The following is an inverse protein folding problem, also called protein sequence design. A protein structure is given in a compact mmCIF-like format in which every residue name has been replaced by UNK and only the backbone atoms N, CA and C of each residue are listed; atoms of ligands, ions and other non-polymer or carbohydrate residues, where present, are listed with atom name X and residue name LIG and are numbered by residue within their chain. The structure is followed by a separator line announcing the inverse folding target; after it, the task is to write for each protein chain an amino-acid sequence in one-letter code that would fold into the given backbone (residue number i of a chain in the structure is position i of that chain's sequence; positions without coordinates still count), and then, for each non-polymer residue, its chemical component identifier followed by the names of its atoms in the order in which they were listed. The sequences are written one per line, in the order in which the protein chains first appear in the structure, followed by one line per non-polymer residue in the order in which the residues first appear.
data_IF_432703495989
#
_entry.id   IF_432703495989
#
_cell.length_a   1.000
_cell.length_b   1.000
_cell.length_c   1.000
_cell.angle_alpha   90.00
_cell.angle_beta   90.00
_cell.angle_gamma   90.00
#
_symmetry.space_group_name_H-M   'P 1'
#
loop_
_entity.id
_entity.type
_entity.pdbx_description
1 polymer ?
2 polymer ?
3 non-polymer ?
4 water ?
#
# COMPACT_ATOMS: atom_id res chain seq x y z
N UNK A 2 -3.87 -16.95 -15.90
CA UNK A 2 -4.75 -16.90 -14.75
C UNK A 2 -4.03 -16.19 -13.59
N UNK A 3 -2.71 -16.29 -13.52
CA UNK A 3 -1.96 -15.63 -12.42
C UNK A 3 -0.65 -14.97 -12.84
N UNK A 4 -0.38 -13.78 -12.31
CA UNK A 4 0.87 -13.07 -12.60
C UNK A 4 1.65 -12.82 -11.31
N UNK A 5 2.96 -13.00 -11.38
CA UNK A 5 3.79 -12.88 -10.19
C UNK A 5 5.06 -12.10 -10.52
N UNK A 6 5.17 -10.89 -9.97
CA UNK A 6 6.33 -10.04 -10.19
C UNK A 6 7.45 -10.38 -9.23
N UNK A 7 8.69 -10.22 -9.69
CA UNK A 7 9.84 -10.39 -8.81
C UNK A 7 10.99 -9.53 -9.29
N UNK A 8 11.89 -9.20 -8.37
CA UNK A 8 13.04 -8.40 -8.73
C UNK A 8 13.56 -7.63 -7.54
N UNK A 9 14.74 -7.02 -7.68
CA UNK A 9 15.35 -6.25 -6.58
C UNK A 9 14.43 -5.17 -6.06
N UNK A 10 14.18 -5.18 -4.75
CA UNK A 10 13.34 -4.19 -4.10
C UNK A 10 14.03 -2.87 -3.82
N UNK A 11 15.35 -2.85 -3.97
CA UNK A 11 16.11 -1.62 -3.78
C UNK A 11 16.99 -1.39 -5.00
N UNK A 12 16.91 -0.21 -5.58
CA UNK A 12 17.76 0.11 -6.72
C UNK A 12 18.45 1.45 -6.51
N UNK A 13 19.73 1.54 -6.85
CA UNK A 13 20.47 2.78 -6.63
C UNK A 13 20.17 3.74 -7.77
N UNK A 14 20.11 5.05 -7.45
CA UNK A 14 19.95 6.09 -8.48
C UNK A 14 20.91 5.88 -9.65
N UNK A 15 20.42 6.04 -10.87
CA UNK A 15 21.19 5.90 -12.12
C UNK A 15 21.40 4.45 -12.54
N UNK A 16 21.07 3.50 -11.67
CA UNK A 16 21.18 2.12 -12.07
C UNK A 16 19.89 1.68 -12.74
N UNK A 17 19.82 0.40 -13.09
CA UNK A 17 18.68 -0.13 -13.80
C UNK A 17 17.77 -0.98 -12.92
N UNK A 18 16.51 -0.61 -12.89
CA UNK A 18 15.49 -1.42 -12.29
C UNK A 18 15.18 -2.59 -13.22
N UNK A 19 15.26 -3.81 -12.72
CA UNK A 19 14.90 -4.97 -13.51
C UNK A 19 13.89 -5.81 -12.77
N UNK A 20 12.81 -6.17 -13.45
CA UNK A 20 11.79 -7.02 -12.85
C UNK A 20 11.38 -8.10 -13.82
N UNK A 21 10.84 -9.17 -13.25
CA UNK A 21 10.34 -10.26 -14.07
C UNK A 21 8.92 -10.54 -13.62
N UNK A 22 8.10 -10.97 -14.56
CA UNK A 22 6.72 -11.33 -14.29
C UNK A 22 6.52 -12.78 -14.68
N UNK A 23 6.41 -13.65 -13.68
CA UNK A 23 6.14 -15.05 -13.93
C UNK A 23 4.64 -15.26 -14.12
N UNK A 24 4.28 -15.74 -15.30
CA UNK A 24 2.88 -15.97 -15.62
C UNK A 24 2.58 -17.45 -15.55
N UNK A 25 1.45 -17.76 -14.95
CA UNK A 25 0.98 -19.12 -14.74
C UNK A 25 -0.41 -19.29 -15.35
N UNK A 26 -0.75 -20.50 -15.77
CA UNK A 26 -2.10 -20.78 -16.24
C UNK A 26 -2.48 -20.05 -17.51
N UNK A 27 -1.54 -19.92 -18.42
CA UNK A 27 -1.78 -19.27 -19.69
C UNK A 27 -0.43 -19.00 -20.32
N UNK A 28 -0.33 -19.20 -21.62
CA UNK A 28 0.93 -19.01 -22.32
C UNK A 28 1.18 -17.53 -22.62
N UNK A 29 2.40 -17.09 -22.32
CA UNK A 29 2.84 -15.74 -22.65
C UNK A 29 2.68 -15.47 -24.15
N UNK A 30 2.82 -16.52 -24.95
CA UNK A 30 2.72 -16.40 -26.39
C UNK A 30 1.32 -16.25 -26.95
N UNK A 31 0.31 -16.23 -26.08
CA UNK A 31 -1.06 -16.11 -26.56
C UNK A 31 -1.41 -14.68 -26.97
N UNK A 32 -2.61 -14.51 -27.49
CA UNK A 32 -3.06 -13.23 -28.04
C UNK A 32 -3.45 -12.28 -26.93
N UNK A 33 -2.45 -11.79 -26.19
CA UNK A 33 -2.66 -10.80 -25.13
C UNK A 33 -1.54 -9.76 -25.09
N UNK A 34 -1.89 -8.57 -24.61
CA UNK A 34 -0.88 -7.64 -24.17
C UNK A 34 -0.38 -8.04 -22.79
N UNK A 35 0.93 -8.02 -22.58
CA UNK A 35 1.48 -8.17 -21.24
C UNK A 35 2.04 -6.82 -20.83
N UNK A 36 1.58 -6.29 -19.72
CA UNK A 36 1.86 -4.89 -19.38
C UNK A 36 2.65 -4.70 -18.11
N UNK A 37 3.47 -3.66 -18.09
CA UNK A 37 4.05 -3.18 -16.85
C UNK A 37 3.42 -1.86 -16.48
N UNK A 38 2.94 -1.79 -15.25
CA UNK A 38 2.24 -0.64 -14.75
C UNK A 38 2.79 -0.41 -13.35
N UNK A 39 3.05 0.85 -12.99
CA UNK A 39 3.53 1.07 -11.65
C UNK A 39 2.55 1.96 -10.88
N UNK A 40 2.67 1.91 -9.58
CA UNK A 40 1.78 2.66 -8.71
C UNK A 40 2.60 3.30 -7.60
N UNK A 41 2.35 4.58 -7.40
CA UNK A 41 2.92 5.31 -6.30
C UNK A 41 1.90 6.34 -5.85
N UNK A 42 1.98 6.75 -4.57
CA UNK A 42 1.15 7.87 -4.12
C UNK A 42 1.31 9.08 -5.04
N UNK A 43 2.55 9.48 -5.31
CA UNK A 43 2.82 10.66 -6.12
C UNK A 43 2.31 10.64 -7.55
N UNK A 44 2.27 9.46 -8.18
CA UNK A 44 1.97 9.39 -9.61
C UNK A 44 0.79 8.48 -9.96
N UNK A 45 0.04 8.04 -8.95
CA UNK A 45 -1.10 7.17 -9.18
C UNK A 45 -0.69 5.91 -9.94
N UNK A 46 -1.49 5.53 -10.92
CA UNK A 46 -1.16 4.40 -11.76
C UNK A 46 -0.49 4.92 -13.02
N UNK A 47 0.59 4.26 -13.42
CA UNK A 47 1.30 4.69 -14.61
C UNK A 47 1.59 3.49 -15.48
N UNK A 48 1.02 3.48 -16.67
CA UNK A 48 1.32 2.47 -17.66
C UNK A 48 2.73 2.72 -18.16
N UNK A 49 3.56 1.69 -18.13
CA UNK A 49 4.95 1.85 -18.51
C UNK A 49 5.13 1.37 -19.96
N UNK A 50 4.51 0.25 -20.27
CA UNK A 50 4.58 -0.31 -21.60
C UNK A 50 3.91 -1.66 -21.70
N UNK A 51 3.96 -2.24 -22.88
CA UNK A 51 3.35 -3.54 -23.09
C UNK A 51 4.04 -4.28 -24.22
N UNK A 52 3.99 -5.61 -24.14
CA UNK A 52 4.51 -6.41 -25.21
C UNK A 52 3.36 -7.35 -25.60
N UNK A 53 3.16 -7.53 -26.90
CA UNK A 53 2.08 -8.38 -27.35
C UNK A 53 2.56 -9.80 -27.52
N UNK A 54 1.91 -10.71 -26.82
CA UNK A 54 2.36 -12.09 -26.73
C UNK A 54 2.60 -12.81 -28.04
N UNK A 55 1.74 -12.55 -29.03
CA UNK A 55 1.70 -13.35 -30.26
C UNK A 55 2.79 -13.00 -31.25
N UNK A 56 3.33 -11.79 -31.16
CA UNK A 56 4.39 -11.40 -32.10
C UNK A 56 5.50 -10.54 -31.49
N UNK A 57 5.35 -10.14 -30.23
CA UNK A 57 6.44 -9.47 -29.56
C UNK A 57 6.41 -7.96 -29.66
N UNK A 58 5.37 -7.41 -30.28
CA UNK A 58 5.29 -5.97 -30.50
C UNK A 58 5.29 -5.20 -29.20
N UNK A 59 6.19 -4.23 -29.07
CA UNK A 59 6.23 -3.43 -27.85
C UNK A 59 5.78 -2.01 -28.06
N UNK A 60 5.18 -1.45 -27.01
CA UNK A 60 4.75 -0.07 -27.00
C UNK A 60 5.04 0.51 -25.63
N UNK A 61 5.47 1.77 -25.58
CA UNK A 61 5.96 2.34 -24.34
C UNK A 61 5.33 3.67 -24.00
N UNK A 62 5.26 3.94 -22.70
CA UNK A 62 4.90 5.25 -22.21
C UNK A 62 5.88 6.25 -22.82
N UNK A 63 5.38 7.27 -23.52
CA UNK A 63 6.32 8.19 -24.17
C UNK A 63 7.21 8.96 -23.18
N UNK A 64 6.79 9.07 -21.92
CA UNK A 64 7.56 9.82 -20.94
C UNK A 64 8.82 9.08 -20.51
N UNK A 65 8.84 7.77 -20.72
CA UNK A 65 10.01 7.00 -20.33
C UNK A 65 10.40 5.94 -21.36
N UNK A 66 9.90 6.12 -22.59
CA UNK A 66 10.26 5.24 -23.70
C UNK A 66 11.78 5.18 -23.89
N UNK A 67 12.41 6.33 -23.69
CA UNK A 67 13.85 6.51 -23.77
C UNK A 67 14.69 5.60 -22.86
N UNK A 68 14.06 4.98 -21.86
CA UNK A 68 14.84 4.17 -20.93
C UNK A 68 14.14 2.88 -20.49
N UNK A 69 13.12 2.45 -21.24
CA UNK A 69 12.42 1.22 -20.89
C UNK A 69 12.69 0.12 -21.91
N UNK A 70 12.88 -1.09 -21.41
CA UNK A 70 12.97 -2.29 -22.21
C UNK A 70 11.91 -3.23 -21.70
N UNK A 71 11.18 -3.87 -22.61
CA UNK A 71 10.28 -4.93 -22.22
C UNK A 71 10.47 -6.11 -23.14
N UNK A 72 10.61 -7.29 -22.56
CA UNK A 72 10.80 -8.47 -23.38
C UNK A 72 10.01 -9.61 -22.82
N UNK A 73 10.03 -10.74 -23.52
CA UNK A 73 9.43 -11.93 -22.94
C UNK A 73 10.26 -13.15 -23.27
N UNK A 74 10.19 -14.10 -22.35
CA UNK A 74 10.89 -15.36 -22.47
C UNK A 74 9.81 -16.45 -22.56
N UNK A 75 9.45 -16.79 -23.79
CA UNK A 75 8.44 -17.80 -24.03
C UNK A 75 8.79 -19.13 -23.36
N UNK A 76 10.09 -19.37 -23.19
CA UNK A 76 10.58 -20.61 -22.59
C UNK A 76 10.01 -20.85 -21.19
N UNK A 77 10.16 -19.88 -20.31
CA UNK A 77 9.71 -20.06 -18.92
C UNK A 77 8.56 -19.12 -18.59
N UNK A 78 7.84 -18.70 -19.63
CA UNK A 78 6.60 -17.96 -19.49
C UNK A 78 6.76 -16.74 -18.61
N UNK A 79 7.82 -15.97 -18.91
CA UNK A 79 8.11 -14.76 -18.17
C UNK A 79 8.07 -13.57 -19.08
N UNK A 80 7.63 -12.44 -18.51
CA UNK A 80 7.70 -11.15 -19.15
C UNK A 80 8.60 -10.29 -18.30
N UNK A 81 9.50 -9.54 -18.92
CA UNK A 81 10.45 -8.78 -18.14
C UNK A 81 10.43 -7.28 -18.44
N UNK A 82 10.98 -6.53 -17.49
CA UNK A 82 11.03 -5.08 -17.59
C UNK A 82 12.41 -4.60 -17.16
N UNK A 83 13.00 -3.73 -17.97
CA UNK A 83 14.16 -3.00 -17.52
C UNK A 83 13.85 -1.52 -17.65
N UNK A 84 14.12 -0.80 -16.58
CA UNK A 84 14.00 0.66 -16.56
C UNK A 84 15.33 1.22 -16.06
N UNK A 85 16.04 1.96 -16.91
CA UNK A 85 17.37 2.37 -16.50
C UNK A 85 17.45 3.84 -16.09
N UNK A 86 18.65 4.26 -15.65
CA UNK A 86 18.91 5.64 -15.26
C UNK A 86 17.86 6.09 -14.25
N UNK A 87 17.57 5.19 -13.33
CA UNK A 87 16.47 5.30 -12.41
C UNK A 87 16.71 6.42 -11.36
N UNK A 88 15.65 7.09 -10.92
CA UNK A 88 15.76 8.05 -9.83
C UNK A 88 14.69 7.78 -8.81
N UNK A 89 14.70 8.57 -7.74
CA UNK A 89 13.71 8.48 -6.69
C UNK A 89 12.29 8.62 -7.28
N UNK A 90 12.19 9.22 -8.46
CA UNK A 90 10.91 9.38 -9.14
C UNK A 90 10.37 8.04 -9.61
N UNK A 91 11.23 7.02 -9.66
CA UNK A 91 10.79 5.70 -10.11
C UNK A 91 10.48 4.75 -8.96
N UNK A 92 10.58 5.25 -7.73
CA UNK A 92 10.11 4.48 -6.59
C UNK A 92 8.60 4.21 -6.73
N UNK A 93 8.22 2.95 -6.65
CA UNK A 93 6.84 2.57 -6.92
C UNK A 93 6.63 1.09 -6.69
N UNK A 94 5.37 0.70 -6.59
CA UNK A 94 5.00 -0.69 -6.72
C UNK A 94 4.78 -0.98 -8.21
N UNK A 95 5.55 -1.94 -8.70
CA UNK A 95 5.49 -2.28 -10.12
C UNK A 95 4.62 -3.49 -10.35
N UNK A 96 3.66 -3.36 -11.27
CA UNK A 96 2.75 -4.46 -11.59
C UNK A 96 2.97 -5.04 -12.97
N UNK A 97 2.79 -6.35 -13.07
CA UNK A 97 2.59 -7.03 -14.33
C UNK A 97 1.07 -7.16 -14.49
N UNK A 98 0.55 -6.91 -15.69
CA UNK A 98 -0.90 -7.08 -15.89
C UNK A 98 -1.23 -7.51 -17.32
N UNK A 99 -2.23 -8.37 -17.45
CA UNK A 99 -2.61 -8.86 -18.76
C UNK A 99 -3.61 -7.90 -19.40
N UNK A 100 -3.34 -7.56 -20.65
CA UNK A 100 -4.24 -6.77 -21.45
C UNK A 100 -5.09 -7.64 -22.36
N UNK A 101 -6.38 -7.72 -22.05
CA UNK A 101 -7.35 -8.36 -22.93
C UNK A 101 -7.93 -7.33 -23.88
N UNK A 102 -8.54 -7.79 -24.96
CA UNK A 102 -9.02 -6.88 -25.99
C UNK A 102 -10.01 -7.56 -26.95
N UNK A 103 -10.79 -6.76 -27.66
CA UNK A 103 -11.58 -7.28 -28.76
C UNK A 103 -10.95 -6.78 -30.05
N UNK A 104 -11.55 -5.79 -30.67
CA UNK A 104 -10.87 -5.13 -31.78
C UNK A 104 -10.18 -3.88 -31.26
N UNK A 105 -8.86 -3.92 -31.21
CA UNK A 105 -8.06 -2.89 -30.58
C UNK A 105 -8.32 -1.51 -31.17
N UNK A 106 -8.35 -1.40 -32.49
CA UNK A 106 -8.49 -0.08 -33.11
C UNK A 106 -9.87 0.52 -32.90
N UNK A 107 -10.74 -0.24 -32.25
CA UNK A 107 -12.06 0.26 -31.92
C UNK A 107 -12.25 0.33 -30.42
N UNK A 108 -11.70 -0.65 -29.70
CA UNK A 108 -11.96 -0.76 -28.27
C UNK A 108 -10.73 -0.80 -27.38
N UNK A 109 -9.57 -0.47 -27.95
CA UNK A 109 -8.30 -0.50 -27.24
C UNK A 109 -8.05 -1.82 -26.53
N UNK A 110 -7.41 -1.76 -25.37
CA UNK A 110 -7.38 -2.90 -24.47
C UNK A 110 -7.46 -2.49 -23.01
N UNK A 111 -7.58 -3.49 -22.14
CA UNK A 111 -7.82 -3.25 -20.72
C UNK A 111 -7.19 -4.35 -19.88
N UNK A 112 -7.00 -4.06 -18.60
CA UNK A 112 -6.22 -4.94 -17.73
C UNK A 112 -7.09 -5.70 -16.76
N UNK A 113 -7.30 -6.97 -17.05
CA UNK A 113 -8.19 -7.79 -16.25
C UNK A 113 -7.43 -8.52 -15.15
N UNK A 114 -6.27 -9.06 -15.48
CA UNK A 114 -5.51 -9.80 -14.48
C UNK A 114 -4.19 -9.15 -14.12
N UNK A 115 -3.99 -8.89 -12.83
CA UNK A 115 -2.81 -8.21 -12.33
C UNK A 115 -2.01 -9.13 -11.44
N UNK A 116 -0.71 -8.89 -11.37
CA UNK A 116 0.11 -9.55 -10.37
C UNK A 116 -0.11 -8.90 -9.02
N UNK A 117 0.65 -9.34 -8.03
CA UNK A 117 0.55 -8.79 -6.68
C UNK A 117 1.27 -7.44 -6.56
N UNK A 118 2.19 -7.18 -7.48
CA UNK A 118 3.00 -5.98 -7.43
C UNK A 118 4.27 -6.17 -6.61
N UNK A 119 5.35 -5.52 -7.02
CA UNK A 119 6.58 -5.55 -6.25
C UNK A 119 7.05 -4.13 -5.96
N UNK A 120 7.32 -3.86 -4.69
CA UNK A 120 7.80 -2.55 -4.33
C UNK A 120 9.27 -2.41 -4.76
N UNK A 121 9.56 -1.31 -5.42
CA UNK A 121 10.93 -1.01 -5.75
C UNK A 121 11.22 0.38 -5.23
N UNK A 122 12.21 0.46 -4.36
CA UNK A 122 12.64 1.72 -3.81
C UNK A 122 13.93 2.14 -4.47
N UNK A 123 13.94 3.35 -5.01
CA UNK A 123 15.15 3.87 -5.60
C UNK A 123 15.86 4.75 -4.57
N UNK A 124 16.97 4.26 -4.04
CA UNK A 124 17.73 4.98 -3.04
C UNK A 124 19.23 4.64 -3.04
N UNK A 125 20.03 5.62 -2.64
CA UNK A 125 21.47 5.45 -2.46
C UNK A 125 21.81 4.88 -1.08
N UNK A 126 20.82 4.66 -0.23
CA UNK A 126 21.08 4.22 1.14
C UNK A 126 21.19 2.69 1.23
N UNK A 127 21.96 2.23 2.21
CA UNK A 127 22.23 0.82 2.37
C UNK A 127 21.07 0.07 2.98
N UNK A 128 20.92 -1.18 2.57
CA UNK A 128 20.04 -2.12 3.23
C UNK A 128 20.42 -2.23 4.71
N UNK A 129 19.40 -2.33 5.56
CA UNK A 129 19.62 -2.49 6.99
C UNK A 129 18.57 -3.43 7.55
N UNK A 130 19.02 -4.52 8.15
CA UNK A 130 18.08 -5.45 8.74
C UNK A 130 17.51 -4.79 9.97
N UNK A 131 16.33 -5.22 10.40
CA UNK A 131 15.73 -4.59 11.57
C UNK A 131 16.21 -5.23 12.85
N UNK A 132 16.18 -4.47 13.94
CA UNK A 132 16.24 -5.04 15.27
C UNK A 132 14.81 -5.29 15.69
N UNK A 133 14.55 -6.48 16.21
CA UNK A 133 13.17 -6.87 16.55
C UNK A 133 13.05 -6.93 18.06
N UNK A 134 12.03 -6.30 18.61
CA UNK A 134 11.86 -6.28 20.05
C UNK A 134 10.48 -6.75 20.41
N UNK A 135 10.36 -7.48 21.52
CA UNK A 135 9.04 -7.89 21.96
C UNK A 135 8.30 -6.67 22.50
N UNK A 136 7.00 -6.60 22.22
CA UNK A 136 6.14 -5.68 22.93
C UNK A 136 5.28 -6.53 23.86
N UNK A 137 5.73 -6.64 25.10
CA UNK A 137 5.04 -7.47 26.08
C UNK A 137 3.72 -6.85 26.45
N UNK A 138 2.69 -7.70 26.66
CA UNK A 138 1.36 -7.21 27.07
C UNK A 138 1.40 -6.58 28.46
N UNK A 145 -7.69 -5.38 29.98
CA UNK A 145 -6.93 -6.49 30.57
C UNK A 145 -7.62 -7.84 30.28
N UNK A 146 -8.87 -7.80 29.83
CA UNK A 146 -9.58 -9.00 29.38
C UNK A 146 -9.04 -9.48 28.01
N UNK A 147 -8.54 -8.53 27.24
CA UNK A 147 -7.89 -8.86 25.99
C UNK A 147 -6.46 -8.34 26.13
N UNK A 148 -5.50 -9.01 25.52
CA UNK A 148 -4.10 -8.61 25.64
C UNK A 148 -3.50 -8.27 24.29
N UNK A 149 -2.85 -7.12 24.22
CA UNK A 149 -2.12 -6.74 23.04
C UNK A 149 -0.65 -7.10 23.24
N UNK A 150 -0.15 -8.02 22.44
CA UNK A 150 1.28 -8.26 22.46
C UNK A 150 1.78 -8.13 21.05
N UNK A 151 3.06 -7.88 20.89
CA UNK A 151 3.58 -7.60 19.57
C UNK A 151 5.08 -7.65 19.42
N UNK A 152 5.51 -7.12 18.28
CA UNK A 152 6.90 -7.03 17.95
C UNK A 152 7.14 -5.69 17.32
N UNK A 153 8.14 -4.99 17.85
CA UNK A 153 8.64 -3.78 17.26
C UNK A 153 9.72 -4.20 16.27
N UNK A 154 9.60 -3.76 15.03
CA UNK A 154 10.58 -4.07 14.01
C UNK A 154 11.25 -2.75 13.72
N UNK A 155 12.43 -2.54 14.32
CA UNK A 155 13.01 -1.20 14.44
C UNK A 155 14.16 -0.95 13.48
N UNK A 156 14.10 0.19 12.80
CA UNK A 156 15.24 0.77 12.07
C UNK A 156 15.72 -0.13 10.96
N UNK A 157 14.88 -0.37 9.98
CA UNK A 157 15.27 -1.18 8.85
C UNK A 157 15.13 -0.37 7.58
N UNK A 158 15.73 -0.87 6.51
CA UNK A 158 15.63 -0.24 5.19
C UNK A 158 16.03 -1.29 4.17
N UNK A 159 15.30 -1.35 3.04
CA UNK A 159 14.07 -0.62 2.76
C UNK A 159 12.85 -1.45 3.13
N UNK A 160 11.69 -0.94 2.77
CA UNK A 160 10.47 -1.73 2.81
C UNK A 160 10.56 -2.83 1.77
N UNK A 161 9.77 -3.90 1.91
CA UNK A 161 8.77 -4.13 2.95
C UNK A 161 9.31 -5.06 4.00
N UNK A 162 8.62 -5.11 5.13
CA UNK A 162 8.81 -6.15 6.12
C UNK A 162 7.49 -6.92 6.19
N UNK A 163 7.53 -8.25 6.21
CA UNK A 163 6.32 -9.00 6.49
C UNK A 163 6.39 -9.60 7.89
N UNK A 164 5.24 -9.63 8.54
CA UNK A 164 5.15 -10.21 9.86
C UNK A 164 3.98 -11.16 9.94
N UNK A 165 4.24 -12.44 10.14
CA UNK A 165 3.17 -13.34 10.50
C UNK A 165 3.33 -13.70 11.97
N UNK A 166 2.37 -14.43 12.51
CA UNK A 166 2.45 -14.85 13.90
C UNK A 166 2.28 -16.35 13.99
N UNK A 167 3.07 -16.97 14.87
CA UNK A 167 3.10 -18.41 15.01
C UNK A 167 3.09 -19.15 13.67
N UNK A 168 3.98 -18.73 12.77
CA UNK A 168 4.13 -19.37 11.46
C UNK A 168 2.84 -19.34 10.65
N UNK A 169 2.01 -18.32 10.87
CA UNK A 169 0.80 -18.14 10.11
C UNK A 169 -0.43 -18.83 10.67
N UNK A 170 -0.24 -19.66 11.68
CA UNK A 170 -1.36 -20.36 12.30
C UNK A 170 -2.20 -19.39 13.12
N UNK A 171 -1.64 -18.23 13.45
CA UNK A 171 -2.38 -17.21 14.15
C UNK A 171 -2.61 -16.02 13.23
N UNK A 172 -3.84 -15.88 12.75
CA UNK A 172 -4.19 -14.79 11.85
C UNK A 172 -5.27 -13.90 12.45
N UNK A 173 -6.07 -14.45 13.36
CA UNK A 173 -7.15 -13.70 13.98
C UNK A 173 -6.65 -12.66 15.00
N UNK A 174 -7.01 -11.40 14.80
CA UNK A 174 -6.67 -10.35 15.74
C UNK A 174 -5.27 -9.81 15.50
N UNK A 175 -4.66 -10.25 14.40
CA UNK A 175 -3.34 -9.78 13.99
C UNK A 175 -3.47 -8.45 13.29
N UNK A 176 -2.62 -7.50 13.64
CA UNK A 176 -2.66 -6.24 12.97
C UNK A 176 -1.24 -5.72 12.81
N UNK A 177 -0.77 -5.64 11.57
CA UNK A 177 0.55 -5.13 11.30
C UNK A 177 0.44 -3.74 10.74
N UNK A 178 1.05 -2.80 11.45
CA UNK A 178 0.90 -1.40 11.11
C UNK A 178 1.86 -0.97 10.01
N UNK A 179 1.38 -0.08 9.15
CA UNK A 179 2.29 0.55 8.20
C UNK A 179 3.50 1.12 8.94
N UNK A 180 4.64 1.07 8.27
CA UNK A 180 5.90 1.48 8.84
C UNK A 180 5.95 2.98 9.00
N UNK A 181 6.63 3.44 10.05
CA UNK A 181 6.99 4.84 10.12
C UNK A 181 8.36 5.01 9.46
N UNK A 182 8.58 6.15 8.83
CA UNK A 182 9.86 6.49 8.26
C UNK A 182 10.47 7.65 9.02
N UNK A 183 11.57 7.38 9.72
CA UNK A 183 12.21 8.39 10.54
C UNK A 183 13.19 9.23 9.74
N UNK A 184 13.58 10.35 10.33
CA UNK A 184 14.49 11.29 9.70
C UNK A 184 15.86 10.64 9.45
N UNK A 185 16.13 9.53 10.13
CA UNK A 185 17.34 8.75 9.89
C UNK A 185 17.27 8.08 8.53
N UNK A 186 16.07 8.00 7.98
CA UNK A 186 15.87 7.37 6.69
C UNK A 186 15.53 5.91 6.90
N UNK A 187 15.43 5.52 8.17
CA UNK A 187 15.13 4.14 8.53
C UNK A 187 13.65 3.96 8.92
N UNK A 188 13.11 2.79 8.62
CA UNK A 188 11.72 2.47 8.94
C UNK A 188 11.59 1.71 10.22
N UNK A 189 10.46 1.89 10.89
CA UNK A 189 10.11 1.01 11.99
C UNK A 189 8.65 0.66 11.80
N UNK A 190 8.28 -0.57 12.13
CA UNK A 190 6.87 -0.92 12.15
C UNK A 190 6.59 -1.75 13.37
N UNK A 191 5.30 -1.93 13.65
CA UNK A 191 4.90 -2.79 14.72
C UNK A 191 3.81 -3.71 14.20
N UNK A 192 3.88 -4.96 14.64
CA UNK A 192 2.78 -5.88 14.47
C UNK A 192 2.35 -6.29 15.86
N UNK A 193 1.05 -6.26 16.09
CA UNK A 193 0.50 -6.70 17.37
C UNK A 193 -0.58 -7.70 17.09
N UNK A 194 -0.70 -8.68 17.97
CA UNK A 194 -1.86 -9.53 17.91
C UNK A 194 -2.60 -9.34 19.22
N UNK A 195 -3.91 -9.19 19.11
CA UNK A 195 -4.76 -9.03 20.26
C UNK A 195 -5.36 -10.37 20.60
N UNK A 196 -5.06 -10.86 21.80
CA UNK A 196 -5.44 -12.21 22.19
C UNK A 196 -6.26 -12.16 23.47
N UNK A 197 -7.06 -13.21 23.74
CA UNK A 197 -7.65 -13.33 25.06
C UNK A 197 -6.56 -13.42 26.13
N UNK A 198 -6.64 -12.63 27.18
CA UNK A 198 -5.59 -12.67 28.19
C UNK A 198 -5.48 -14.06 28.83
N UNK A 199 -6.56 -14.85 28.76
CA UNK A 199 -6.57 -16.19 29.35
C UNK A 199 -5.63 -17.15 28.62
N UNK A 200 -5.26 -16.79 27.39
CA UNK A 200 -4.43 -17.68 26.60
C UNK A 200 -2.94 -17.35 26.75
N UNK A 201 -2.61 -16.36 27.57
CA UNK A 201 -1.21 -15.99 27.76
C UNK A 201 -0.41 -17.09 28.45
N UNK A 202 -1.11 -17.96 29.17
CA UNK A 202 -0.46 -19.05 29.87
C UNK A 202 -0.39 -20.33 29.07
N UNK A 203 -1.28 -20.44 28.09
CA UNK A 203 -1.48 -21.69 27.39
C UNK A 203 -0.88 -21.65 26.00
N UNK A 204 -0.58 -20.44 25.53
CA UNK A 204 -0.22 -20.23 24.13
C UNK A 204 1.06 -19.43 24.02
N UNK A 205 2.04 -19.99 23.32
CA UNK A 205 3.26 -19.28 23.00
C UNK A 205 2.99 -18.36 21.83
N UNK A 206 3.52 -17.14 21.91
CA UNK A 206 3.37 -16.20 20.81
C UNK A 206 4.71 -15.83 20.21
N UNK A 207 4.84 -16.11 18.91
CA UNK A 207 6.05 -15.83 18.18
C UNK A 207 5.71 -14.97 16.97
N UNK A 208 6.33 -13.79 16.85
CA UNK A 208 6.19 -13.04 15.61
C UNK A 208 7.24 -13.50 14.63
N UNK A 209 6.81 -13.77 13.40
CA UNK A 209 7.75 -14.14 12.35
C UNK A 209 7.99 -12.97 11.44
N UNK A 210 9.15 -12.34 11.60
CA UNK A 210 9.45 -11.11 10.90
C UNK A 210 10.35 -11.43 9.73
N UNK A 211 9.95 -11.01 8.54
CA UNK A 211 10.75 -11.26 7.35
C UNK A 211 11.06 -9.96 6.63
N UNK A 212 12.34 -9.61 6.62
CA UNK A 212 12.81 -8.50 5.82
C UNK A 212 13.63 -9.06 4.68
N UNK A 213 12.94 -9.47 3.62
CA UNK A 213 13.61 -10.04 2.46
C UNK A 213 14.77 -9.18 1.95
N UNK A 214 14.61 -7.85 1.92
CA UNK A 214 15.75 -7.05 1.45
C UNK A 214 17.08 -7.27 2.17
N UNK A 215 17.09 -7.65 3.44
CA UNK A 215 18.35 -7.95 4.11
C UNK A 215 18.48 -9.46 4.32
N UNK A 216 17.67 -10.22 3.60
CA UNK A 216 17.62 -11.69 3.71
C UNK A 216 17.54 -12.20 5.14
N UNK A 217 16.86 -11.41 5.96
CA UNK A 217 16.77 -11.65 7.39
C UNK A 217 15.36 -12.01 7.83
N UNK A 218 15.24 -13.15 8.51
CA UNK A 218 14.04 -13.52 9.25
C UNK A 218 14.32 -13.53 10.76
N UNK A 219 13.39 -13.00 11.54
CA UNK A 219 13.48 -13.15 12.97
C UNK A 219 12.17 -13.71 13.50
N UNK A 220 12.25 -14.84 14.18
CA UNK A 220 11.14 -15.37 14.95
C UNK A 220 11.36 -14.95 16.41
N UNK A 221 10.58 -14.00 16.90
CA UNK A 221 10.78 -13.49 18.25
C UNK A 221 9.68 -14.00 19.17
N UNK A 222 10.07 -14.73 20.21
CA UNK A 222 9.11 -15.19 21.20
C UNK A 222 8.72 -13.99 22.04
N UNK A 223 7.43 -13.70 22.12
CA UNK A 223 7.00 -12.56 22.93
C UNK A 223 6.66 -13.03 24.36
N UNK A 224 7.59 -12.77 25.27
CA UNK A 224 7.46 -13.14 26.67
C UNK A 224 6.45 -12.28 27.43
N UNK A 225 5.86 -12.83 28.47
CA UNK A 225 5.19 -12.00 29.46
C UNK A 225 6.22 -11.72 30.55
N UNK A 226 6.62 -10.45 30.68
CA UNK A 226 7.86 -10.09 31.40
C UNK A 226 7.81 -10.17 32.92
N UNK A 227 8.99 -10.47 33.50
CA UNK A 227 9.37 -10.24 34.90
C UNK A 227 10.87 -10.52 35.06
N UNK B 1 2.37 12.47 -22.73
CA UNK B 1 2.34 13.84 -22.23
C UNK B 1 0.94 14.23 -21.72
N UNK B 2 -0.02 14.40 -22.63
CA UNK B 2 -1.34 14.85 -22.20
C UNK B 2 -1.98 13.85 -21.26
N UNK B 3 -2.44 14.34 -20.11
CA UNK B 3 -3.00 13.46 -19.10
C UNK B 3 -4.49 13.21 -19.32
N UNK B 4 -5.00 12.17 -18.68
CA UNK B 4 -6.42 12.03 -18.46
C UNK B 4 -6.72 12.67 -17.10
N UNK B 5 -7.52 13.73 -17.11
CA UNK B 5 -7.75 14.51 -15.90
C UNK B 5 -8.95 14.00 -15.13
N UNK B 6 -8.72 13.63 -13.86
CA UNK B 6 -9.81 13.33 -12.94
C UNK B 6 -9.79 14.25 -11.73
N UNK B 7 -10.97 14.50 -11.14
CA UNK B 7 -10.89 15.22 -9.86
C UNK B 7 -10.11 14.37 -8.87
N UNK B 8 -9.18 14.98 -8.14
CA UNK B 8 -8.38 14.23 -7.16
C UNK B 8 -9.23 13.58 -6.08
N UNK B 9 -10.25 14.30 -5.64
CA UNK B 9 -11.09 13.79 -4.57
C UNK B 9 -12.53 14.02 -4.90
N UNK B 10 -13.39 13.11 -4.44
CA UNK B 10 -14.82 13.33 -4.55
C UNK B 10 -15.50 12.71 -3.33
N UNK B 11 -16.57 13.36 -2.89
CA UNK B 11 -17.31 12.91 -1.72
C UNK B 11 -18.78 12.73 -2.06
N UNK B 12 -19.36 11.64 -1.59
CA UNK B 12 -20.79 11.41 -1.71
C UNK B 12 -21.17 10.51 -0.53
N UNK B 13 -22.43 10.54 -0.12
CA UNK B 13 -22.86 9.84 1.09
C UNK B 13 -23.24 8.39 0.84
N UNK B 14 -23.26 7.60 1.91
CA UNK B 14 -23.76 6.23 1.87
C UNK B 14 -25.07 6.08 1.10
N UNK B 15 -25.16 5.01 0.32
CA UNK B 15 -26.38 4.72 -0.41
C UNK B 15 -26.54 5.59 -1.65
N UNK B 16 -25.97 6.78 -1.63
CA UNK B 16 -26.09 7.67 -2.78
C UNK B 16 -25.31 7.13 -3.96
N UNK B 17 -25.40 7.84 -5.08
CA UNK B 17 -24.64 7.50 -6.28
C UNK B 17 -23.63 8.63 -6.55
N UNK B 18 -22.46 8.27 -7.09
CA UNK B 18 -21.44 9.27 -7.41
C UNK B 18 -21.02 9.12 -8.87
N UNK B 19 -20.69 10.24 -9.52
CA UNK B 19 -20.06 10.13 -10.83
C UNK B 19 -18.67 10.75 -10.86
N UNK B 20 -17.73 9.97 -11.35
CA UNK B 20 -16.35 10.39 -11.44
C UNK B 20 -16.03 10.62 -12.91
N UNK B 21 -15.60 11.83 -13.26
CA UNK B 21 -15.30 12.09 -14.66
C UNK B 21 -13.81 11.92 -14.93
N UNK B 22 -13.52 11.71 -16.21
CA UNK B 22 -12.19 11.55 -16.72
C UNK B 22 -12.13 12.25 -18.05
N UNK B 23 -11.41 13.37 -18.10
CA UNK B 23 -11.35 14.18 -19.31
C UNK B 23 -10.11 13.87 -20.09
N UNK B 24 -10.29 13.35 -21.29
CA UNK B 24 -9.17 12.98 -22.13
C UNK B 24 -9.14 13.84 -23.36
N UNK B 25 -8.68 13.26 -24.46
CA UNK B 25 -8.52 14.00 -25.70
C UNK B 25 -9.19 13.24 -26.82
N UNK B 26 -9.11 13.80 -28.02
CA UNK B 26 -9.69 13.15 -29.18
C UNK B 26 -8.86 11.94 -29.56
N UNK B 27 -7.67 11.83 -28.99
CA UNK B 27 -6.74 10.76 -29.34
C UNK B 27 -6.87 9.52 -28.45
N UNK B 28 -7.72 9.60 -27.45
CA UNK B 28 -7.94 8.45 -26.60
C UNK B 28 -9.43 8.19 -26.43
N UNK B 29 -10.04 8.87 -25.45
CA UNK B 29 -11.44 8.67 -25.15
C UNK B 29 -12.27 9.03 -26.39
N UNK B 30 -11.83 10.03 -27.12
CA UNK B 30 -12.54 10.44 -28.33
C UNK B 30 -12.26 9.57 -29.54
N UNK B 31 -11.20 8.79 -29.48
CA UNK B 31 -10.77 8.01 -30.63
C UNK B 31 -11.26 6.56 -30.58
N UNK B 32 -11.45 6.04 -29.38
CA UNK B 32 -11.88 4.67 -29.22
C UNK B 32 -13.03 4.54 -28.24
N UNK B 33 -13.75 3.43 -28.30
CA UNK B 33 -14.53 2.98 -27.17
C UNK B 33 -13.68 2.09 -26.29
N UNK B 34 -12.55 2.61 -25.85
CA UNK B 34 -11.58 1.81 -25.12
C UNK B 34 -11.26 2.42 -23.77
N UNK B 35 -12.30 2.89 -23.08
CA UNK B 35 -12.09 3.42 -21.75
C UNK B 35 -12.30 2.29 -20.75
N UNK B 36 -11.41 2.20 -19.78
CA UNK B 36 -11.59 1.25 -18.70
C UNK B 36 -11.44 1.97 -17.36
N UNK B 37 -12.00 1.38 -16.31
CA UNK B 37 -11.97 1.96 -14.98
C UNK B 37 -11.45 0.94 -13.99
N UNK B 38 -10.70 1.41 -13.00
CA UNK B 38 -10.05 0.54 -12.03
C UNK B 38 -10.23 1.04 -10.62
N UNK B 39 -10.54 0.10 -9.74
CA UNK B 39 -10.67 0.38 -8.33
C UNK B 39 -9.36 0.02 -7.66
N UNK B 40 -8.84 0.90 -6.82
CA UNK B 40 -7.62 0.59 -6.12
C UNK B 40 -7.76 0.87 -4.63
N UNK B 41 -7.79 -0.20 -3.83
CA UNK B 41 -7.75 -0.09 -2.39
C UNK B 41 -6.32 -0.13 -1.91
N UNK B 42 -6.10 0.38 -0.70
CA UNK B 42 -4.80 0.28 -0.07
C UNK B 42 -4.31 -1.15 -0.08
N UNK B 43 -3.04 -1.32 -0.46
CA UNK B 43 -2.35 -2.59 -0.37
C UNK B 43 -3.10 -3.69 -1.11
N UNK B 44 -3.65 -3.35 -2.28
CA UNK B 44 -4.33 -4.32 -3.13
C UNK B 44 -4.01 -4.00 -4.57
N UNK B 45 -4.02 -5.02 -5.43
CA UNK B 45 -3.89 -4.80 -6.87
C UNK B 45 -5.07 -3.98 -7.38
N UNK B 46 -4.84 -3.07 -8.32
CA UNK B 46 -5.94 -2.38 -8.99
C UNK B 46 -6.92 -3.38 -9.58
N UNK B 47 -8.21 -3.08 -9.49
CA UNK B 47 -9.28 -4.00 -9.84
C UNK B 47 -10.06 -3.45 -11.03
N UNK B 48 -10.14 -4.22 -12.12
CA UNK B 48 -10.90 -3.80 -13.30
C UNK B 48 -12.40 -3.72 -13.00
N UNK B 49 -12.98 -2.55 -13.21
CA UNK B 49 -14.43 -2.37 -13.01
C UNK B 49 -15.18 -2.37 -14.31
N UNK B 50 -14.70 -1.56 -15.25
CA UNK B 50 -15.38 -1.28 -16.49
C UNK B 50 -14.38 -1.40 -17.63
N UNK B 51 -14.77 -2.06 -18.71
CA UNK B 51 -13.93 -2.04 -19.91
C UNK B 51 -14.79 -1.73 -21.13
N UNK B 52 -14.13 -1.28 -22.20
CA UNK B 52 -14.80 -0.85 -23.41
C UNK B 52 -15.96 0.09 -23.09
N UNK B 53 -15.63 1.13 -22.34
CA UNK B 53 -16.53 2.22 -21.93
C UNK B 53 -17.59 1.80 -20.93
N UNK B 54 -18.27 0.68 -21.17
CA UNK B 54 -19.41 0.34 -20.30
C UNK B 54 -19.64 -1.12 -20.00
N UNK B 55 -18.65 -1.97 -20.29
CA UNK B 55 -18.81 -3.40 -20.02
C UNK B 55 -18.21 -3.77 -18.66
N UNK B 56 -18.88 -4.68 -17.95
CA UNK B 56 -18.42 -5.14 -16.65
C UNK B 56 -17.90 -6.56 -16.68
N UNK B 57 -16.74 -6.80 -16.08
CA UNK B 57 -16.30 -8.18 -15.91
C UNK B 57 -17.24 -8.88 -14.96
N UNK B 58 -17.31 -10.20 -15.03
CA UNK B 58 -18.00 -10.98 -14.01
C UNK B 58 -17.44 -10.64 -12.64
N UNK B 59 -18.31 -10.49 -11.65
CA UNK B 59 -17.84 -10.26 -10.30
C UNK B 59 -17.78 -8.79 -9.90
N UNK B 60 -18.00 -7.91 -10.87
CA UNK B 60 -18.24 -6.51 -10.59
C UNK B 60 -19.74 -6.26 -10.60
N UNK B 61 -20.28 -5.80 -9.47
CA UNK B 61 -21.72 -5.56 -9.33
C UNK B 61 -22.18 -4.51 -10.32
N UNK B 62 -23.47 -4.54 -10.63
CA UNK B 62 -24.06 -3.59 -11.54
C UNK B 62 -24.19 -2.20 -10.93
N UNK B 63 -23.67 -2.01 -9.71
CA UNK B 63 -23.64 -0.68 -9.11
C UNK B 63 -22.64 0.20 -9.85
N UNK B 64 -21.70 -0.45 -10.53
CA UNK B 64 -20.76 0.27 -11.38
C UNK B 64 -21.25 0.29 -12.81
N UNK B 65 -21.21 1.47 -13.41
CA UNK B 65 -21.49 1.60 -14.83
C UNK B 65 -20.62 2.70 -15.39
N UNK B 66 -20.30 2.57 -16.67
CA UNK B 66 -19.46 3.54 -17.35
C UNK B 66 -20.17 4.13 -18.54
N UNK B 67 -19.73 5.32 -18.93
CA UNK B 67 -20.26 5.96 -20.13
C UNK B 67 -19.17 6.87 -20.65
N UNK B 68 -19.36 7.36 -21.87
CA UNK B 68 -18.47 8.38 -22.40
C UNK B 68 -19.26 9.31 -23.28
N UNK B 69 -18.77 10.54 -23.37
CA UNK B 69 -19.36 11.55 -24.22
C UNK B 69 -18.25 12.42 -24.77
N UNK B 70 -18.07 12.41 -26.08
CA UNK B 70 -16.96 13.13 -26.69
C UNK B 70 -15.62 12.65 -26.16
N UNK B 71 -14.92 13.52 -25.44
CA UNK B 71 -13.59 13.21 -24.96
C UNK B 71 -13.55 12.97 -23.48
N UNK B 72 -14.74 12.89 -22.88
CA UNK B 72 -14.86 12.69 -21.45
C UNK B 72 -15.52 11.35 -21.16
N UNK B 73 -15.00 10.63 -20.18
CA UNK B 73 -15.63 9.38 -19.75
C UNK B 73 -16.13 9.53 -18.32
N UNK B 74 -17.00 8.63 -17.89
CA UNK B 74 -17.53 8.74 -16.54
C UNK B 74 -17.75 7.39 -15.93
N UNK B 75 -17.46 7.30 -14.64
CA UNK B 75 -17.81 6.13 -13.88
C UNK B 75 -18.87 6.54 -12.88
N UNK B 76 -19.95 5.79 -12.86
CA UNK B 76 -20.98 5.99 -11.87
C UNK B 76 -20.99 4.81 -10.94
N UNK B 77 -21.01 5.10 -9.65
CA UNK B 77 -21.18 4.08 -8.63
C UNK B 77 -22.45 4.40 -7.88
N UNK B 78 -23.43 3.49 -7.92
CA UNK B 78 -24.67 3.68 -7.15
C UNK B 78 -24.64 2.88 -5.85
N UNK B 79 -25.57 3.15 -4.95
CA UNK B 79 -25.65 2.46 -3.67
C UNK B 79 -24.34 2.48 -2.89
N UNK B 80 -23.72 3.65 -2.79
CA UNK B 80 -22.37 3.77 -2.21
C UNK B 80 -22.27 3.07 -0.87
N UNK B 81 -21.28 2.20 -0.77
CA UNK B 81 -21.00 1.45 0.44
C UNK B 81 -19.69 1.93 1.04
N UNK B 82 -19.45 1.60 2.30
CA UNK B 82 -18.21 1.95 2.96
C UNK B 82 -17.05 1.35 2.18
N UNK B 83 -17.27 0.11 1.72
CA UNK B 83 -16.33 -0.64 0.91
C UNK B 83 -15.89 0.11 -0.35
N UNK B 84 -16.67 1.09 -0.76
CA UNK B 84 -16.41 1.80 -2.01
C UNK B 84 -15.32 2.86 -1.87
N UNK B 85 -14.96 3.20 -0.63
CA UNK B 85 -13.85 4.11 -0.41
C UNK B 85 -12.59 3.49 -0.98
N UNK B 86 -12.02 4.17 -1.96
CA UNK B 86 -10.88 3.69 -2.72
C UNK B 86 -10.46 4.74 -3.71
N UNK B 87 -9.41 4.46 -4.47
CA UNK B 87 -8.99 5.32 -5.56
C UNK B 87 -9.53 4.73 -6.85
N UNK B 88 -10.11 5.58 -7.69
CA UNK B 88 -10.67 5.14 -8.96
C UNK B 88 -9.93 5.79 -10.10
N UNK B 89 -9.44 4.97 -11.00
CA UNK B 89 -8.70 5.43 -12.15
C UNK B 89 -9.44 5.08 -13.45
N UNK B 90 -9.58 6.06 -14.35
CA UNK B 90 -9.94 5.75 -15.73
C UNK B 90 -8.66 5.49 -16.48
N UNK B 91 -8.78 5.00 -17.69
CA UNK B 91 -7.63 4.81 -18.53
C UNK B 91 -8.13 4.52 -19.92
N UNK B 92 -7.31 4.87 -20.90
CA UNK B 92 -7.69 4.62 -22.27
C UNK B 92 -6.48 4.32 -23.12
N UNK B 93 -6.70 3.46 -24.12
CA UNK B 93 -5.78 3.32 -25.24
C UNK B 93 -5.62 4.70 -25.84
N UNK B 94 -4.51 4.95 -26.50
CA UNK B 94 -4.30 6.25 -27.11
C UNK B 94 -3.66 6.08 -28.47
N UNK B 95 -4.23 6.77 -29.45
CA UNK B 95 -3.71 6.80 -30.82
C UNK B 95 -2.22 6.94 -30.76
N UNK B 96 -1.51 6.05 -31.46
CA UNK B 96 -0.07 5.95 -31.31
C UNK B 96 0.28 4.72 -30.50
N UNK B 97 -0.75 3.97 -30.11
CA UNK B 97 -0.60 2.70 -29.42
C UNK B 97 0.05 2.83 -28.04
N UNK B 98 -0.21 3.93 -27.35
CA UNK B 98 0.14 4.01 -25.94
C UNK B 98 -1.11 3.88 -25.10
N UNK B 99 -0.92 3.91 -23.78
CA UNK B 99 -2.02 3.67 -22.86
C UNK B 99 -1.86 4.64 -21.73
N UNK B 100 -2.93 5.33 -21.34
CA UNK B 100 -2.78 6.36 -20.35
C UNK B 100 -3.84 6.22 -19.28
N UNK B 101 -3.36 6.13 -18.04
CA UNK B 101 -4.20 6.17 -16.85
C UNK B 101 -4.50 7.60 -16.49
N UNK B 102 -5.74 7.86 -16.11
CA UNK B 102 -6.10 9.12 -15.46
C UNK B 102 -5.42 9.25 -14.10
N UNK B 103 -5.41 10.46 -13.55
CA UNK B 103 -4.68 10.73 -12.31
C UNK B 103 -5.30 10.09 -11.08
N UNK B 104 -6.52 9.60 -11.20
CA UNK B 104 -7.14 8.93 -10.07
C UNK B 104 -7.98 9.85 -9.22
N UNK B 105 -9.10 9.32 -8.75
CA UNK B 105 -10.00 10.03 -7.87
C UNK B 105 -10.12 9.29 -6.55
N UNK B 106 -9.80 9.93 -5.43
CA UNK B 106 -10.03 9.28 -4.16
C UNK B 106 -11.49 9.49 -3.73
N UNK B 107 -12.20 8.41 -3.49
CA UNK B 107 -13.60 8.54 -3.13
C UNK B 107 -13.75 8.45 -1.63
N UNK B 108 -14.41 9.44 -1.05
CA UNK B 108 -14.77 9.39 0.34
C UNK B 108 -16.25 9.18 0.45
N UNK B 109 -16.65 8.20 1.22
CA UNK B 109 -18.06 7.95 1.42
C UNK B 109 -18.50 8.66 2.68
N UNK B 110 -19.35 9.66 2.50
CA UNK B 110 -19.89 10.43 3.62
C UNK B 110 -21.05 9.73 4.31
N UNK B 111 -21.44 10.27 5.46
CA UNK B 111 -22.56 9.73 6.20
C UNK B 111 -22.20 8.53 7.05
N UNK B 112 -20.90 8.24 7.16
CA UNK B 112 -20.47 7.09 7.96
C UNK B 112 -20.33 7.49 9.42
N UNK B 113 -20.55 6.53 10.33
CA UNK B 113 -20.37 6.80 11.76
C UNK B 113 -18.93 7.08 12.12
N UNK B 114 -18.72 8.07 12.98
CA UNK B 114 -17.41 8.31 13.54
C UNK B 114 -16.98 7.07 14.34
N UNK B 115 -15.72 6.68 14.17
CA UNK B 115 -15.12 5.62 14.97
C UNK B 115 -13.92 6.18 15.72
N UNK B 116 -14.01 6.20 17.04
CA UNK B 116 -12.96 6.75 17.88
C UNK B 116 -11.82 5.75 17.98
N UNK B 117 -10.57 6.25 18.11
CA UNK B 117 -9.39 5.38 18.03
C UNK B 117 -9.18 4.47 19.23
N UNK B 118 -8.76 3.25 18.94
CA UNK B 118 -8.22 2.35 19.94
C UNK B 118 -6.74 2.65 20.06
N UNK B 119 -6.28 3.00 21.25
CA UNK B 119 -4.88 3.40 21.45
C UNK B 119 -4.15 2.39 22.35
N UNK B 120 -3.10 1.79 21.82
CA UNK B 120 -2.28 0.88 22.60
C UNK B 120 -0.87 1.45 22.73
N UNK B 121 -0.40 1.55 23.98
CA UNK B 121 0.92 2.13 24.21
C UNK B 121 1.82 1.07 24.81
N UNK B 122 2.97 0.85 24.17
CA UNK B 122 3.98 -0.02 24.75
C UNK B 122 5.18 0.76 25.25
N UNK B 123 5.67 0.41 26.45
CA UNK B 123 6.94 0.92 26.97
C UNK B 123 8.09 0.21 26.28
N UNK B 124 9.33 0.71 26.44
CA UNK B 124 10.45 -0.03 25.87
C UNK B 124 10.56 -1.45 26.41
N UNK B 125 10.98 -2.37 25.56
CA UNK B 125 11.30 -3.72 25.98
C UNK B 125 12.56 -3.67 26.82
N UNK B 126 12.76 -4.68 27.66
CA UNK B 126 13.95 -4.72 28.48
C UNK B 126 15.16 -4.93 27.58
N UNK B 127 14.97 -5.69 26.49
CA UNK B 127 16.03 -5.88 25.50
C UNK B 127 16.49 -4.56 24.91
N UNK B 128 15.54 -3.74 24.47
CA UNK B 128 15.94 -2.45 23.91
C UNK B 128 16.66 -1.61 24.98
N UNK B 129 16.18 -1.65 26.22
CA UNK B 129 16.79 -0.89 27.31
C UNK B 129 18.22 -1.32 27.61
N UNK B 130 18.48 -2.62 27.49
CA UNK B 130 19.83 -3.16 27.62
C UNK B 130 20.72 -2.63 26.51
N UNK B 131 20.13 -2.26 25.38
CA UNK B 131 20.86 -1.65 24.28
C UNK B 131 20.92 -0.13 24.43
N UNK B 132 20.56 0.35 25.62
CA UNK B 132 20.56 1.77 25.97
C UNK B 132 19.59 2.62 25.18
N UNK B 133 18.58 1.98 24.60
CA UNK B 133 17.56 2.66 23.84
C UNK B 133 16.21 2.42 24.46
N UNK B 134 15.27 3.32 24.18
CA UNK B 134 13.91 3.15 24.68
C UNK B 134 12.97 3.76 23.69
N UNK B 135 12.26 2.90 22.97
CA UNK B 135 11.25 3.35 22.03
C UNK B 135 9.89 3.05 22.59
N UNK B 136 9.11 4.10 22.80
CA UNK B 136 7.74 3.94 23.24
C UNK B 136 6.89 3.84 21.99
N UNK B 137 5.99 2.86 21.96
CA UNK B 137 5.22 2.64 20.75
C UNK B 137 3.74 2.90 21.01
N UNK B 138 3.18 3.86 20.29
CA UNK B 138 1.77 4.16 20.37
C UNK B 138 1.03 3.72 19.11
N UNK B 139 0.21 2.69 19.27
CA UNK B 139 -0.54 2.11 18.16
C UNK B 139 -1.99 2.57 18.19
N UNK B 140 -2.46 3.06 17.04
CA UNK B 140 -3.74 3.73 16.96
C UNK B 140 -4.57 3.07 15.87
N UNK B 141 -5.70 2.49 16.25
CA UNK B 141 -6.44 1.65 15.32
C UNK B 141 -7.95 1.91 15.33
N UNK B 142 -8.59 1.48 14.24
CA UNK B 142 -10.04 1.43 14.16
C UNK B 142 -10.67 2.81 14.30
N UNK B 143 -10.06 3.82 13.73
CA UNK B 143 -10.66 5.13 13.78
C UNK B 143 -11.09 5.57 12.38
N UNK B 144 -12.18 6.34 12.36
CA UNK B 144 -12.72 6.97 11.16
C UNK B 144 -13.44 8.22 11.63
N UNK B 145 -13.32 9.34 10.89
CA UNK B 145 -12.46 9.55 9.71
C UNK B 145 -10.99 9.45 10.05
N UNK B 146 -10.13 9.21 9.05
CA UNK B 146 -8.74 8.93 9.30
C UNK B 146 -7.91 10.19 9.43
N UNK B 147 -8.17 10.94 10.50
CA UNK B 147 -7.39 12.12 10.84
C UNK B 147 -7.17 12.10 12.34
N UNK B 148 -5.91 12.10 12.75
CA UNK B 148 -5.58 12.18 14.16
C UNK B 148 -4.42 13.12 14.35
N UNK B 149 -4.27 13.62 15.58
CA UNK B 149 -3.06 14.29 16.00
C UNK B 149 -2.50 13.57 17.20
N UNK B 150 -1.23 13.23 17.12
CA UNK B 150 -0.60 12.52 18.21
C UNK B 150 0.40 13.41 18.91
N UNK B 151 0.28 13.51 20.23
CA UNK B 151 1.21 14.30 21.03
C UNK B 151 1.72 13.40 22.13
N UNK B 152 2.92 13.70 22.61
CA UNK B 152 3.47 12.90 23.68
C UNK B 152 3.78 13.78 24.87
N UNK B 153 3.70 13.19 26.05
CA UNK B 153 4.01 13.91 27.27
C UNK B 153 5.01 13.15 28.12
N UNK B 154 5.83 13.90 28.87
CA UNK B 154 6.71 13.33 29.88
C UNK B 154 6.46 14.08 31.17
N UNK B 155 6.18 13.33 32.24
CA UNK B 155 5.79 13.92 33.51
C UNK B 155 4.69 14.96 33.29
N UNK B 156 3.75 14.65 32.40
CA UNK B 156 2.60 15.50 32.15
C UNK B 156 2.90 16.75 31.35
N UNK B 157 4.06 16.77 30.73
CA UNK B 157 4.56 17.94 30.04
C UNK B 157 4.89 17.61 28.58
N UNK B 158 4.62 18.55 27.66
CA UNK B 158 4.68 18.24 26.22
C UNK B 158 6.08 17.88 25.79
N UNK B 159 6.23 16.73 25.16
CA UNK B 159 7.51 16.32 24.58
C UNK B 159 7.64 17.04 23.25
N UNK B 160 8.83 17.57 22.99
CA UNK B 160 9.03 18.44 21.84
C UNK B 160 9.87 17.84 20.74
N UNK B 161 10.30 16.59 20.93
CA UNK B 161 11.23 15.98 19.98
C UNK B 161 11.23 14.48 20.16
N UNK B 162 11.80 13.77 19.20
CA UNK B 162 11.88 12.33 19.31
C UNK B 162 10.60 11.63 18.88
N UNK B 163 9.64 12.39 18.38
CA UNK B 163 8.38 11.79 17.93
C UNK B 163 8.32 11.63 16.41
N UNK B 164 7.93 10.45 15.96
CA UNK B 164 7.67 10.22 14.57
C UNK B 164 6.35 9.49 14.47
N UNK B 165 5.42 10.06 13.73
CA UNK B 165 4.07 9.51 13.62
C UNK B 165 3.73 9.21 12.18
N UNK B 166 3.05 8.09 11.95
CA UNK B 166 2.68 7.70 10.60
C UNK B 166 1.44 8.45 10.14
N UNK B 167 1.29 8.55 8.83
CA UNK B 167 0.03 8.96 8.22
C UNK B 167 -1.02 7.88 8.47
N UNK B 168 -2.26 8.28 8.76
CA UNK B 168 -3.34 7.28 8.83
C UNK B 168 -3.45 6.49 7.53
N UNK B 169 -3.68 5.18 7.64
CA UNK B 169 -3.83 4.33 6.48
C UNK B 169 -5.04 3.44 6.69
N UNK B 170 -5.65 3.03 5.59
CA UNK B 170 -6.90 2.30 5.63
C UNK B 170 -6.65 0.89 6.17
N UNK B 171 -7.59 0.41 6.99
CA UNK B 171 -7.59 -0.97 7.42
C UNK B 171 -8.52 -1.72 6.48
N UNK B 172 -8.51 -3.04 6.55
CA UNK B 172 -9.37 -3.83 5.68
C UNK B 172 -10.82 -3.71 6.14
N UNK B 173 -11.05 -3.27 7.38
CA UNK B 173 -12.41 -3.06 7.83
C UNK B 173 -12.87 -1.62 7.52
N UNK B 174 -12.12 -0.95 6.64
CA UNK B 174 -12.42 0.38 6.11
C UNK B 174 -12.18 1.52 7.10
N UNK B 175 -11.87 1.16 8.34
CA UNK B 175 -11.42 2.18 9.30
C UNK B 175 -9.94 2.44 9.04
N UNK B 176 -9.35 3.32 9.85
CA UNK B 176 -7.95 3.69 9.67
C UNK B 176 -7.06 3.22 10.81
N UNK B 177 -5.77 3.11 10.50
CA UNK B 177 -4.75 2.84 11.50
C UNK B 177 -3.64 3.87 11.39
N UNK B 178 -2.93 4.10 12.49
CA UNK B 178 -1.73 4.92 12.45
C UNK B 178 -0.88 4.50 13.64
N UNK B 179 0.35 4.96 13.67
CA UNK B 179 1.21 4.61 14.79
C UNK B 179 2.16 5.77 15.06
N UNK B 180 2.69 5.82 16.28
CA UNK B 180 3.56 6.91 16.69
C UNK B 180 4.68 6.37 17.58
N UNK B 181 5.89 6.86 17.36
CA UNK B 181 7.07 6.35 18.04
C UNK B 181 7.80 7.46 18.80
N UNK B 182 7.98 7.27 20.10
CA UNK B 182 8.82 8.16 20.87
C UNK B 182 10.16 7.47 21.09
N UNK B 183 11.20 7.99 20.45
CA UNK B 183 12.51 7.35 20.48
C UNK B 183 13.44 8.05 21.48
N UNK B 184 13.76 7.34 22.57
CA UNK B 184 14.59 7.88 23.64
C UNK B 184 15.79 6.98 23.90
N UNK B 185 16.68 7.45 24.78
CA UNK B 185 17.73 6.61 25.32
C UNK B 185 17.14 5.98 26.57
N UNK B 186 17.78 4.93 27.06
CA UNK B 186 17.31 4.30 28.30
C UNK B 186 17.38 5.31 29.45
N UNK B 187 18.45 6.10 29.50
CA UNK B 187 18.62 7.11 30.55
C UNK B 187 17.52 8.15 30.48
N UNK B 188 17.14 8.53 29.26
CA UNK B 188 16.08 9.52 29.08
C UNK B 188 14.77 8.96 29.58
N UNK B 189 14.50 7.72 29.21
CA UNK B 189 13.30 7.02 29.63
C UNK B 189 13.21 7.00 31.15
N UNK B 190 14.32 6.67 31.79
CA UNK B 190 14.32 6.58 33.25
C UNK B 190 14.34 7.97 33.90
N UNK B 191 14.49 9.02 33.09
CA UNK B 191 14.66 10.35 33.69
C UNK B 191 13.32 10.95 34.09
N UNK B 192 12.24 10.35 33.62
CA UNK B 192 10.91 10.82 33.98
C UNK B 192 10.10 9.73 34.67
N UNK B 193 9.13 10.15 35.47
CA UNK B 193 8.30 9.22 36.22
C UNK B 193 7.24 8.58 35.32
N UNK B 194 6.84 9.29 34.29
CA UNK B 194 5.86 8.76 33.34
C UNK B 194 5.97 9.39 31.96
N UNK B 195 5.46 8.68 30.97
CA UNK B 195 5.29 9.20 29.61
C UNK B 195 3.88 8.92 29.12
N UNK B 196 3.36 9.79 28.25
CA UNK B 196 2.03 9.58 27.71
C UNK B 196 2.00 9.74 26.21
N UNK B 197 1.10 8.97 25.60
CA UNK B 197 0.75 9.13 24.20
C UNK B 197 -0.65 9.72 24.17
N UNK B 198 -0.79 10.87 23.54
CA UNK B 198 -2.09 11.51 23.49
C UNK B 198 -2.56 11.59 22.05
N UNK B 199 -3.66 10.91 21.77
CA UNK B 199 -4.21 10.86 20.41
C UNK B 199 -5.51 11.63 20.34
N UNK B 200 -5.51 12.68 19.54
CA UNK B 200 -6.68 13.50 19.38
C UNK B 200 -7.38 13.10 18.09
N UNK B 201 -8.69 12.88 18.19
CA UNK B 201 -9.48 12.48 17.04
C UNK B 201 -10.87 13.08 17.17
N UNK B 202 -11.25 13.85 16.14
CA UNK B 202 -12.55 14.54 16.12
C UNK B 202 -12.80 15.32 17.41
N UNK B 203 -11.81 16.10 17.82
CA UNK B 203 -11.97 16.95 18.99
C UNK B 203 -11.74 16.28 20.33
N UNK B 204 -11.72 14.96 20.37
CA UNK B 204 -11.50 14.27 21.63
C UNK B 204 -10.19 13.49 21.70
N UNK B 205 -9.78 13.25 22.94
CA UNK B 205 -8.45 12.72 23.18
C UNK B 205 -8.48 11.42 23.96
N UNK B 206 -7.66 10.48 23.50
CA UNK B 206 -7.40 9.25 24.22
C UNK B 206 -5.94 9.30 24.59
N UNK B 207 -5.65 9.20 25.89
CA UNK B 207 -4.27 9.25 26.36
C UNK B 207 -3.95 7.99 27.15
N UNK B 208 -2.82 7.39 26.81
CA UNK B 208 -2.32 6.21 27.51
C UNK B 208 -0.99 6.57 28.16
N UNK B 209 -0.75 5.99 29.33
CA UNK B 209 0.43 6.31 30.11
C UNK B 209 1.22 5.05 30.45
N UNK B 210 2.54 5.18 30.41
CA UNK B 210 3.43 4.17 30.95
C UNK B 210 4.41 4.82 31.90
N UNK B 211 4.90 4.07 32.88
CA UNK B 211 5.83 4.57 33.87
C UNK B 211 7.03 3.65 33.92
N UNK B 212 8.25 4.23 33.90
CA UNK B 212 9.46 3.41 33.99
C UNK B 212 9.47 2.48 35.21
N UNK B 213 8.77 2.87 36.27
CA UNK B 213 8.59 1.98 37.42
C UNK B 213 7.17 1.39 37.44
#
# INVERSE_FOLDING_TARGET
QVQLQESGPGLVKPSETLSLTCAVSGGSIGDDYYWNWIRQSPGKGLEWIGSIYGSFGGTNFNPSLKNRVTISMDTSNNQVSLKLNSVTAADTAVYYCARGSHSIVVLFGYYFDYWGQGVLVTVSSASTKGPSVFPLAPSSRSTSESTAALGCLVKDYFPEPVTVSWNSGSLTSGVHTFPAVLQSSGLYSLSSVVTVPSSSLGTQTYVCNVNHKPSNTKVDKRVEIKTCGG
QSALTQPPSVSKSLGQSVTISCSGTTNDIGAYNGVSWYQHHSDTAPRLLIYEVNKRPSGVSDRFSGSKSGNTASLTISGLQAEDEADYYCGSYRSGSTWVFGGGTRLTVLGQPKASPTVTLFPPSSEELQANKATLVCLISDFYPGVVKVAWKADGSAVNAGVETTTPSKQSNNKYAASSYLSLTSDQWKSHKSYSCQVTHEGSTVEKTVAPAECS
#
